data_IF_604413134282
#
_entry.id   IF_604413134282
#
_cell.length_a   1.000
_cell.length_b   1.000
_cell.length_c   1.000
_cell.angle_alpha   90.00
_cell.angle_beta   90.00
_cell.angle_gamma   90.00
#
_symmetry.space_group_name_H-M   'P 1'
#
loop_
_entity.id
_entity.type
_entity.pdbx_description
1 polymer ?
#
# COMPACT_ATOMS: atom_id res chain seq x y z
N UNK A 1 -37.57 -18.48 -25.34
CA UNK A 1 -38.01 -19.47 -24.79
C UNK A 1 -37.92 -21.10 -25.64
N UNK A 2 -37.36 -20.91 -27.08
CA UNK A 2 -37.55 -22.16 -28.04
C UNK A 2 -36.97 -23.10 -27.49
N UNK A 3 -35.64 -23.51 -26.80
CA UNK A 3 -34.84 -24.72 -26.23
C UNK A 3 -35.90 -25.56 -25.23
N UNK A 4 -36.53 -24.58 -24.03
CA UNK A 4 -37.13 -25.31 -23.27
C UNK A 4 -38.09 -25.94 -24.05
N UNK A 5 -39.13 -25.58 -24.79
CA UNK A 5 -39.83 -26.24 -25.02
C UNK A 5 -40.18 -27.15 -26.07
N UNK A 6 -39.01 -26.91 -27.04
CA UNK A 6 -38.74 -28.43 -27.90
C UNK A 6 -37.77 -29.42 -26.74
N UNK A 7 -37.74 -29.07 -26.04
CA UNK A 7 -37.16 -30.41 -25.04
C UNK A 7 -38.17 -30.89 -24.23
N UNK A 8 -39.33 -30.08 -24.00
CA UNK A 8 -40.60 -30.78 -23.34
C UNK A 8 -40.98 -31.23 -23.82
N UNK A 9 -41.48 -30.96 -25.45
CA UNK A 9 -42.13 -31.69 -26.47
C UNK A 9 -41.66 -33.17 -26.62
N UNK A 10 -40.83 -33.50 -25.99
CA UNK A 10 -40.10 -34.73 -26.46
C UNK A 10 -39.83 -35.95 -25.52
N UNK A 11 -40.77 -35.29 -24.21
CA UNK A 11 -40.49 -36.08 -22.97
C UNK A 11 -41.91 -36.79 -23.14
N UNK A 12 -42.02 -37.99 -22.91
CA UNK A 12 -43.39 -38.90 -22.97
C UNK A 12 -44.19 -38.72 -21.93
N UNK A 13 -45.34 -38.47 -21.22
CA UNK A 13 -45.93 -38.22 -19.93
C UNK A 13 -45.53 -39.38 -19.26
N UNK A 14 -45.23 -40.72 -19.70
CA UNK A 14 -44.89 -41.41 -18.82
C UNK A 14 -43.12 -41.17 -18.53
N UNK A 15 -42.62 -41.01 -18.90
CA UNK A 15 -41.32 -41.13 -19.07
C UNK A 15 -40.97 -39.76 -17.66
N UNK A 16 -42.11 -38.43 -17.69
CA UNK A 16 -42.08 -37.12 -16.47
C UNK A 16 -42.64 -38.14 -15.49
N UNK A 17 -43.57 -39.24 -15.63
CA UNK A 17 -43.95 -39.12 -13.98
C UNK A 17 -42.95 -40.35 -13.89
N UNK A 18 -42.02 -41.23 -14.89
CA UNK A 18 -41.00 -42.15 -14.51
C UNK A 18 -39.76 -40.81 -13.84
N UNK A 19 -39.60 -40.49 -13.08
CA UNK A 19 -38.75 -39.80 -12.33
C UNK A 19 -36.75 -40.04 -12.64
N UNK A 20 -36.98 -41.86 -12.63
CA UNK A 20 -35.71 -42.18 -12.39
C UNK A 20 -34.42 -41.85 -13.98
N UNK A 21 -34.99 -40.76 -14.24
CA UNK A 21 -33.88 -39.97 -14.95
C UNK A 21 -33.17 -39.01 -14.16
N UNK A 22 -33.16 -39.06 -13.09
CA UNK A 22 -32.42 -38.13 -11.88
C UNK A 22 -30.87 -38.11 -11.60
N UNK A 23 -30.78 -39.51 -11.87
CA UNK A 23 -29.23 -39.78 -11.89
C UNK A 23 -29.08 -40.87 -13.18
N UNK A 24 -28.94 -40.19 -14.26
CA UNK A 24 -28.28 -41.24 -15.74
C UNK A 24 -26.71 -40.85 -15.51
N UNK A 25 -26.26 -42.17 -15.10
CA UNK A 25 -24.55 -41.77 -14.64
C UNK A 25 -24.26 -42.40 -16.41
N UNK A 26 -23.72 -41.19 -17.58
CA UNK A 26 -23.46 -41.81 -18.73
C UNK A 26 -21.87 -42.62 -18.30
N UNK A 27 -21.31 -42.39 -17.52
CA UNK A 27 -19.46 -43.31 -17.69
C UNK A 27 -19.62 -43.14 -16.27
N UNK A 28 -19.49 -44.82 -15.95
CA UNK A 28 -18.80 -44.49 -14.88
C UNK A 28 -17.16 -44.62 -14.06
N UNK A 29 -16.70 -44.77 -15.11
CA UNK A 29 -15.72 -44.77 -15.23
C UNK A 29 -14.85 -43.03 -14.84
N UNK A 30 -15.40 -42.20 -15.09
CA UNK A 30 -15.60 -40.54 -14.67
C UNK A 30 -15.26 -40.14 -13.65
N UNK A 31 -16.06 -41.26 -12.92
CA UNK A 31 -16.56 -40.90 -11.47
C UNK A 31 -15.98 -41.68 -10.22
N UNK A 32 -14.50 -42.17 -10.96
CA UNK A 32 -13.40 -42.53 -9.80
C UNK A 32 -12.74 -41.76 -9.88
N UNK A 33 -12.80 -41.17 -8.10
CA UNK A 33 -11.86 -40.28 -7.49
C UNK A 33 -10.51 -41.29 -6.89
N UNK A 34 -9.20 -40.79 -6.56
CA UNK A 34 -7.94 -41.20 -6.11
C UNK A 34 -8.05 -41.71 -4.90
N UNK A 35 -7.31 -42.69 -5.00
CA UNK A 35 -7.45 -43.68 -3.85
C UNK A 35 -6.63 -42.87 -2.43
N UNK A 36 -6.08 -41.83 -2.52
CA UNK A 36 -5.88 -40.90 -1.24
C UNK A 36 -6.95 -40.32 -0.73
N UNK A 37 -8.31 -39.89 -2.01
CA UNK A 37 -9.37 -39.36 -0.64
C UNK A 37 -9.98 -40.07 0.06
N UNK A 38 -9.88 -41.36 -0.72
CA UNK A 38 -10.63 -42.54 0.61
C UNK A 38 -9.56 -43.19 1.52
N UNK A 39 -8.24 -42.75 1.56
CA UNK A 39 -7.31 -43.48 2.58
C UNK A 39 -7.54 -41.94 3.46
N UNK A 40 -7.50 -40.47 3.22
CA UNK A 40 -7.24 -39.41 4.09
C UNK A 40 -8.83 -39.24 4.63
N UNK A 41 -9.85 -38.66 3.76
CA UNK A 41 -11.23 -38.53 4.17
C UNK A 41 -12.41 -39.53 4.18
N UNK A 42 -11.56 -40.81 4.47
CA UNK A 42 -12.89 -41.80 4.55
C UNK A 42 -13.77 -41.94 2.87
N UNK A 43 -15.04 -43.00 3.76
CA UNK A 43 -16.70 -43.15 2.33
C UNK A 43 -16.89 -41.46 2.21
N UNK A 44 -17.07 -40.77 3.26
CA UNK A 44 -17.58 -39.56 3.42
C UNK A 44 -16.87 -39.02 2.05
N UNK A 45 -15.58 -38.43 2.32
CA UNK A 45 -14.93 -37.68 1.27
C UNK A 45 -14.81 -38.11 0.08
N UNK A 46 -15.09 -39.75 -0.25
CA UNK A 46 -15.23 -40.32 -1.47
C UNK A 46 -16.20 -39.65 -1.81
N UNK A 47 -17.38 -39.88 -1.52
CA UNK A 47 -19.06 -39.74 -1.45
C UNK A 47 -18.95 -37.74 -2.19
N UNK A 48 -18.31 -37.39 -1.48
CA UNK A 48 -18.05 -35.68 -1.59
C UNK A 48 -17.17 -35.62 -3.18
N UNK A 49 -16.25 -36.36 -3.22
CA UNK A 49 -15.76 -36.19 -4.21
C UNK A 49 -16.21 -36.93 -5.52
N UNK A 50 -16.96 -37.92 -5.74
CA UNK A 50 -17.91 -38.15 -6.27
C UNK A 50 -18.71 -37.52 -6.94
N UNK A 51 -19.69 -36.76 -6.03
CA UNK A 51 -20.75 -35.74 -6.07
C UNK A 51 -20.12 -34.63 -6.77
N UNK A 52 -19.42 -34.20 -6.54
CA UNK A 52 -18.39 -32.66 -7.12
C UNK A 52 -18.01 -33.18 -8.87
N UNK A 53 -17.67 -34.52 -8.90
CA UNK A 53 -17.48 -35.29 -10.71
C UNK A 53 -18.94 -35.45 -11.08
N UNK A 54 -20.37 -35.67 -10.62
CA UNK A 54 -21.03 -36.06 -10.97
C UNK A 54 -22.03 -34.90 -11.79
N UNK A 55 -22.32 -33.93 -10.35
CA UNK A 55 -22.67 -32.46 -10.74
C UNK A 55 -21.85 -31.63 -11.87
N UNK A 56 -21.02 -31.88 -12.34
CA UNK A 56 -19.98 -31.09 -12.61
C UNK A 56 -19.95 -29.74 -13.01
N UNK A 57 -20.91 -29.40 -13.48
CA UNK A 57 -21.53 -28.07 -14.28
C UNK A 57 -21.76 -27.23 -13.19
N UNK A 58 -22.96 -27.74 -12.10
CA UNK A 58 -23.18 -26.99 -10.65
C UNK A 58 -22.21 -27.09 -10.03
N UNK A 59 -20.95 -27.99 -9.64
CA UNK A 59 -19.92 -27.57 -8.58
C UNK A 59 -18.82 -26.59 -9.54
N UNK A 60 -18.91 -26.38 -10.62
CA UNK A 60 -18.33 -25.43 -11.46
C UNK A 60 -18.72 -24.14 -11.20
N UNK A 61 -19.95 -23.79 -10.78
CA UNK A 61 -20.53 -22.71 -10.64
C UNK A 61 -20.44 -22.13 -9.79
N UNK A 62 -20.53 -22.76 -8.70
CA UNK A 62 -20.56 -22.46 -7.11
C UNK A 62 -18.79 -22.15 -7.04
N UNK A 63 -17.93 -22.82 -7.75
CA UNK A 63 -15.82 -22.65 -7.61
C UNK A 63 -16.34 -21.27 -8.46
N UNK A 64 -16.82 -20.90 -9.54
CA UNK A 64 -16.54 -19.62 -9.85
C UNK A 64 -17.41 -18.44 -9.03
N UNK A 65 -18.39 -18.51 -8.67
CA UNK A 65 -19.42 -17.47 -8.09
C UNK A 65 -18.27 -17.27 -6.52
N UNK A 66 -17.58 -18.17 -5.98
CA UNK A 66 -16.87 -17.75 -4.71
C UNK A 66 -15.46 -17.48 -5.16
N UNK A 67 -15.12 -17.72 -6.52
CA UNK A 67 -13.42 -17.19 -7.03
C UNK A 67 -13.99 -15.65 -7.14
N UNK A 68 -15.05 -15.44 -8.19
CA UNK A 68 -15.54 -13.94 -8.17
C UNK A 68 -15.27 -13.19 -7.28
N UNK A 69 -16.00 -13.68 -6.27
CA UNK A 69 -16.31 -13.12 -4.59
C UNK A 69 -14.90 -12.78 -4.48
N UNK A 70 -13.96 -13.94 -3.86
CA UNK A 70 -12.49 -13.33 -3.60
C UNK A 70 -11.90 -12.67 -4.55
N UNK A 71 -11.81 -12.68 -6.00
CA UNK A 71 -11.44 -11.74 -6.79
C UNK A 71 -11.50 -10.30 -6.68
N UNK A 72 -12.43 -10.17 -6.45
CA UNK A 72 -13.45 -8.87 -6.48
C UNK A 72 -13.40 -8.19 -4.71
N UNK A 73 -13.21 -8.86 -3.92
CA UNK A 73 -12.71 -8.48 -2.78
C UNK A 73 -11.25 -8.23 -2.47
N UNK A 74 -10.49 -9.05 -2.49
CA UNK A 74 -8.87 -8.70 -2.92
C UNK A 74 -8.19 -7.57 -4.27
N UNK A 75 -9.38 -7.45 -5.12
CA UNK A 75 -9.03 -6.58 -6.16
C UNK A 75 -8.87 -4.94 -5.34
N UNK A 76 -10.35 -4.93 -4.22
CA UNK A 76 -10.40 -3.23 -3.88
C UNK A 76 -9.97 -3.70 -2.50
N UNK A 77 -9.43 -4.78 -1.47
CA UNK A 77 -8.81 -4.45 -0.76
C UNK A 77 -7.36 -3.65 -1.25
N UNK A 78 -6.58 -4.08 -2.63
CA UNK A 78 -5.33 -4.03 -2.80
C UNK A 78 -5.04 -2.57 -3.41
N UNK A 79 -6.11 -1.75 -4.16
CA UNK A 79 -6.74 -0.69 -4.59
C UNK A 79 -6.53 0.21 -3.45
N UNK A 80 -7.28 -0.30 -2.33
CA UNK A 80 -7.75 0.81 -1.78
C UNK A 80 -6.46 0.83 -0.48
N UNK A 81 -5.34 -0.20 -0.26
CA UNK A 81 -4.39 0.00 0.25
C UNK A 81 -3.31 0.76 -0.87
N UNK A 82 -2.96 0.48 -2.03
CA UNK A 82 -2.61 1.32 -2.93
C UNK A 82 -2.93 2.89 -3.34
N UNK A 83 -4.17 3.36 -3.08
CA UNK A 83 -4.90 4.72 -3.31
C UNK A 83 -4.36 5.35 -1.80
N UNK A 84 -4.43 4.34 -0.89
CA UNK A 84 -3.85 5.15 0.36
C UNK A 84 -2.53 5.44 0.55
N UNK A 85 -1.86 4.96 0.10
CA UNK A 85 -0.08 4.68 -0.51
C UNK A 85 0.03 6.04 -0.86
N UNK A 86 -0.43 5.77 -2.06
CA UNK A 86 -0.42 7.32 -3.34
C UNK A 86 -0.85 8.40 -2.73
N UNK A 87 -1.89 8.29 -2.17
CA UNK A 87 -2.59 9.86 -1.31
C UNK A 87 -1.92 10.03 -0.27
N UNK A 88 -1.13 9.18 0.63
CA UNK A 88 0.12 9.50 1.88
C UNK A 88 1.24 9.92 1.54
N UNK A 89 1.41 9.41 0.38
CA UNK A 89 2.57 9.83 -0.90
C UNK A 89 2.37 11.16 -1.12
N UNK A 90 1.57 11.39 -2.03
CA UNK A 90 1.11 12.66 -2.60
C UNK A 90 1.01 14.21 -1.66
N UNK A 91 0.47 13.81 -0.49
CA UNK A 91 0.28 14.30 0.73
C UNK A 91 0.93 14.43 1.86
N UNK A 92 2.27 14.56 1.79
CA UNK A 92 2.75 14.08 2.93
C UNK A 92 3.05 14.70 4.22
N UNK A 93 2.70 14.07 5.08
CA UNK A 93 3.10 15.37 6.57
C UNK A 93 4.16 15.93 6.25
N UNK A 94 4.26 16.93 5.81
CA UNK A 94 5.36 18.17 6.29
C UNK A 94 4.59 18.82 7.96
N UNK A 95 5.88 19.51 8.35
CA UNK A 95 5.81 20.26 9.91
C UNK A 95 4.32 20.97 9.85
N UNK A 96 3.77 21.23 10.99
CA UNK A 96 2.67 21.88 11.01
C UNK A 96 2.54 23.03 10.65
N UNK A 97 3.67 23.77 10.60
CA UNK A 97 3.91 25.04 9.91
C UNK A 97 5.05 25.32 9.67
N UNK A 98 5.32 26.06 8.49
CA UNK A 98 6.88 26.72 7.92
C UNK A 98 7.02 28.21 8.32
N UNK A 99 8.35 28.48 8.71
CA UNK A 99 8.48 30.11 9.16
C UNK A 99 9.94 30.22 8.61
N UNK A 100 10.01 31.61 7.04
CA UNK A 100 11.43 31.71 6.78
C UNK A 100 11.71 32.97 7.14
N UNK A 101 12.91 33.06 7.43
CA UNK A 101 13.22 34.34 7.55
C UNK A 101 14.74 34.53 6.02
N UNK A 102 15.19 36.15 5.70
CA UNK A 102 16.23 36.27 5.17
C UNK A 102 17.22 35.73 5.88
N UNK A 103 18.38 35.56 4.93
CA UNK A 103 19.40 35.33 5.21
C UNK A 103 20.49 36.01 6.60
N UNK A 104 21.85 35.07 7.16
CA UNK A 104 21.84 35.36 8.14
C UNK A 104 21.09 35.43 9.93
N UNK A 105 20.02 35.33 9.79
CA UNK A 105 19.10 35.15 11.08
C UNK A 105 18.71 33.70 11.32
N UNK A 106 19.12 32.46 10.75
CA UNK A 106 19.00 31.25 11.50
C UNK A 106 19.14 30.77 12.40
N UNK A 107 19.75 31.89 13.53
CA UNK A 107 19.73 31.64 15.21
C UNK A 107 19.01 32.05 15.77
N UNK A 108 18.34 33.35 15.64
CA UNK A 108 17.35 34.04 15.82
C UNK A 108 16.07 33.42 15.76
N UNK A 109 15.66 32.91 14.70
CA UNK A 109 14.81 31.84 14.03
C UNK A 109 14.73 30.89 14.93
N UNK A 110 16.10 29.80 14.92
CA UNK A 110 16.27 28.41 16.40
C UNK A 110 16.06 29.26 17.44
N UNK A 111 15.83 30.63 18.50
CA UNK A 111 15.61 30.75 19.53
C UNK A 111 14.46 31.39 19.85
N UNK A 112 14.17 32.13 18.66
CA UNK A 112 12.25 32.13 18.22
C UNK A 112 11.30 31.04 18.96
N UNK A 113 11.76 29.63 17.47
CA UNK A 113 10.43 29.00 17.87
C UNK A 113 11.34 27.97 18.72
N UNK A 114 12.83 28.12 19.74
CA UNK A 114 12.73 26.91 20.94
C UNK A 114 12.02 27.82 22.30
N UNK A 115 11.75 28.98 22.01
CA UNK A 115 11.59 29.82 23.60
C UNK A 115 9.91 29.85 23.31
N UNK A 116 9.16 29.44 22.12
CA UNK A 116 7.64 29.52 22.14
C UNK A 116 7.08 28.89 22.81
N UNK A 117 6.16 28.66 23.64
CA UNK A 117 5.38 27.80 23.92
C UNK A 117 4.13 27.49 23.13
N UNK A 118 4.68 26.11 23.09
CA UNK A 118 2.50 25.20 22.00
C UNK A 118 3.54 24.19 21.39
N UNK A 119 4.94 24.88 20.92
CA UNK A 119 5.88 23.79 19.80
C UNK A 119 6.17 22.51 20.50
N UNK A 120 6.10 21.23 20.13
CA UNK A 120 6.11 20.05 20.32
C UNK A 120 7.88 19.73 20.31
N UNK A 121 7.85 20.02 18.83
CA UNK A 121 9.05 19.84 17.69
C UNK A 121 9.31 20.93 16.55
N UNK A 122 10.49 20.67 16.76
CA UNK A 122 10.97 21.80 15.45
C UNK A 122 12.73 21.45 14.98
N UNK A 123 12.58 21.68 13.53
CA UNK A 123 13.92 21.89 13.40
C UNK A 123 14.67 23.29 12.21
N UNK A 124 15.66 23.25 11.96
CA UNK A 124 15.75 24.71 11.05
C UNK A 124 16.24 23.69 10.00
N UNK A 125 16.07 24.26 8.71
CA UNK A 125 16.73 23.92 7.30
C UNK A 125 17.07 25.15 6.39
N UNK A 126 18.40 25.08 5.84
CA UNK A 126 18.80 25.71 5.23
C UNK A 126 19.13 25.34 3.72
N UNK A 127 18.90 25.37 2.94
CA UNK A 127 18.88 24.41 1.69
C UNK A 127 19.62 25.47 0.14
N UNK A 128 20.71 25.00 -0.32
CA UNK A 128 21.48 26.03 -1.46
C UNK A 128 21.47 24.93 -2.84
N UNK A 129 22.14 25.21 -3.82
CA UNK A 129 22.25 24.70 -5.28
C UNK A 129 23.30 24.69 -5.34
N UNK A 130 24.26 23.30 -5.86
CA UNK A 130 25.61 23.50 -6.14
C UNK A 130 25.60 22.69 -7.47
N UNK A 131 27.17 22.24 -7.53
CA UNK A 131 27.50 21.29 -8.55
C UNK A 131 29.26 20.63 -7.84
N UNK A 132 28.66 19.44 -8.11
CA UNK A 132 29.94 18.06 -7.89
C UNK A 132 30.94 18.06 -9.31
N UNK A 133 31.80 18.14 -9.29
CA UNK A 133 32.88 17.68 -10.22
C UNK A 133 32.59 16.56 -10.98
N UNK A 134 32.29 16.44 -12.27
CA UNK A 134 31.95 15.72 -13.35
C UNK A 134 33.05 14.18 -13.29
N UNK A 135 34.11 13.74 -12.60
CA UNK A 135 34.89 13.25 -12.40
C UNK A 135 34.23 11.79 -11.38
N UNK A 136 33.46 12.57 -10.81
CA UNK A 136 32.22 11.54 -9.72
C UNK A 136 31.26 10.62 -10.30
N UNK A 137 30.81 11.12 -11.51
CA UNK A 137 29.81 10.01 -12.35
C UNK A 137 30.06 8.48 -12.50
N UNK A 138 29.08 7.98 -12.35
CA UNK A 138 28.67 6.66 -12.57
C UNK A 138 28.92 6.36 -14.28
N UNK A 139 27.77 6.84 -14.83
CA UNK A 139 27.65 6.89 -16.49
C UNK A 139 27.02 8.14 -17.24
N UNK A 140 28.29 8.06 -18.06
CA UNK A 140 29.06 9.75 -18.63
C UNK A 140 27.08 10.03 -20.27
N UNK A 141 26.44 9.26 -20.21
CA UNK A 141 26.15 9.25 -21.85
C UNK A 141 24.76 10.30 -21.50
N UNK A 142 24.14 10.70 -19.90
CA UNK A 142 23.11 11.43 -19.81
C UNK A 142 23.87 13.22 -19.05
N UNK A 143 25.00 13.11 -19.21
CA UNK A 143 25.95 14.20 -18.76
C UNK A 143 25.94 15.19 -19.96
N UNK A 144 25.89 14.79 -21.09
CA UNK A 144 25.46 15.25 -22.24
C UNK A 144 25.52 17.10 -22.64
N UNK A 145 24.60 17.35 -21.27
CA UNK A 145 23.72 18.60 -21.41
C UNK A 145 24.53 19.71 -20.54
N UNK A 146 25.89 19.15 -19.62
CA UNK A 146 26.35 19.96 -18.10
C UNK A 146 27.66 20.15 -18.57
N UNK A 147 28.38 21.02 -19.23
CA UNK A 147 29.61 21.22 -19.45
C UNK A 147 30.77 21.60 -17.50
N UNK A 148 29.41 21.80 -17.18
CA UNK A 148 30.48 21.95 -15.54
C UNK A 148 30.13 21.20 -14.63
N UNK A 149 29.56 20.09 -14.48
CA UNK A 149 29.33 19.30 -13.82
C UNK A 149 27.90 18.91 -12.93
N UNK A 150 27.86 18.40 -11.69
CA UNK A 150 26.43 17.40 -11.69
C UNK A 150 25.51 18.68 -10.26
N UNK A 151 24.79 19.27 -11.00
CA UNK A 151 23.67 19.77 -9.54
C UNK A 151 23.26 19.11 -8.84
N UNK A 152 23.88 19.64 -7.63
CA UNK A 152 23.50 18.87 -5.98
C UNK A 152 22.60 20.23 -5.28
N UNK A 153 21.82 19.52 -4.62
CA UNK A 153 21.41 19.79 -3.41
C UNK A 153 22.13 20.30 -2.37
N UNK A 154 22.43 20.57 -1.84
CA UNK A 154 23.37 21.43 -0.19
C UNK A 154 22.27 21.87 0.83
N UNK A 155 22.19 20.59 2.05
CA UNK A 155 21.40 21.02 3.21
C UNK A 155 21.81 21.34 4.09
N UNK A 156 21.48 22.22 5.20
CA UNK A 156 22.45 22.30 6.02
C UNK A 156 21.09 22.26 7.30
N UNK A 157 21.54 21.52 8.52
CA UNK A 157 20.45 21.10 9.11
C UNK A 157 21.04 21.56 10.58
N UNK A 158 20.24 21.54 11.47
CA UNK A 158 20.44 22.17 13.42
C UNK A 158 20.90 20.48 13.41
N UNK A 159 21.66 20.69 14.54
CA UNK A 159 22.39 19.58 15.48
C UNK A 159 21.17 18.63 15.59
N UNK A 160 20.08 19.08 16.32
CA UNK A 160 18.99 17.46 16.66
C UNK A 160 18.90 16.98 15.72
N UNK A 161 18.82 17.50 14.69
CA UNK A 161 18.02 17.52 13.62
C UNK A 161 19.18 16.27 13.13
N UNK A 162 20.39 16.56 12.69
CA UNK A 162 21.18 16.15 11.91
C UNK A 162 21.73 15.33 12.77
N UNK A 163 21.85 14.97 14.34
CA UNK A 163 22.30 13.93 14.81
C UNK A 163 21.20 12.96 15.30
N UNK A 164 20.19 13.50 14.87
CA UNK A 164 18.70 11.96 15.01
C UNK A 164 19.15 11.19 13.56
N UNK A 165 19.61 11.90 12.10
CA UNK A 165 19.31 11.35 11.18
C UNK A 165 20.72 10.44 11.39
N UNK A 166 21.98 10.75 11.74
CA UNK A 166 23.38 10.28 11.68
C UNK A 166 22.90 9.00 12.74
N UNK A 167 22.18 9.11 13.69
CA UNK A 167 21.70 7.85 14.99
C UNK A 167 20.94 7.05 14.15
N UNK A 168 20.01 7.20 13.31
CA UNK A 168 19.38 6.23 12.15
C UNK A 168 20.45 5.66 11.07
N UNK A 169 21.53 6.19 10.35
CA UNK A 169 22.58 5.58 10.03
C UNK A 169 23.44 4.74 10.81
N UNK A 170 22.78 4.94 11.79
CA UNK A 170 24.42 4.07 13.23
C UNK A 170 25.78 4.79 12.99
N UNK A 171 25.47 5.93 12.71
CA UNK A 171 27.10 6.70 12.53
C UNK A 171 27.64 7.53 13.69
N UNK A 172 28.47 7.90 13.66
CA UNK A 172 29.32 8.79 15.12
C UNK A 172 29.19 10.11 14.92
N UNK A 173 28.08 11.01 15.70
CA UNK A 173 27.93 12.02 16.05
C UNK A 173 29.24 13.27 15.93
N UNK A 174 30.10 12.81 16.64
CA UNK A 174 31.27 13.74 17.11
C UNK A 174 32.48 14.21 15.68
N UNK A 175 31.84 13.19 14.74
CA UNK A 175 32.88 13.80 13.67
C UNK A 175 32.33 14.62 12.48
N UNK A 176 31.03 15.44 12.65
CA UNK A 176 30.39 15.70 12.07
C UNK A 176 30.16 16.87 12.21
N UNK A 177 30.90 17.35 13.43
CA UNK A 177 30.57 18.90 14.18
C UNK A 177 31.70 19.77 13.93
N UNK A 178 33.02 19.45 13.13
CA UNK A 178 34.52 20.13 13.06
C UNK A 178 34.23 20.91 11.57
N UNK A 179 34.32 22.20 11.92
CA UNK A 179 34.38 23.46 10.99
C UNK A 179 35.39 23.36 10.24
N UNK A 180 36.51 22.77 10.79
CA UNK A 180 37.74 22.92 9.75
C UNK A 180 37.81 21.58 8.72
N UNK A 181 37.43 21.00 8.87
CA UNK A 181 36.61 19.88 8.31
C UNK A 181 35.32 19.14 8.39
N UNK A 182 34.36 20.01 7.72
CA UNK A 182 33.05 19.65 7.28
C UNK A 182 32.66 17.98 6.65
N UNK A 183 32.16 17.65 7.40
CA UNK A 183 31.59 16.28 6.83
C UNK A 183 30.41 16.43 6.73
N UNK A 184 30.23 15.69 6.08
CA UNK A 184 28.61 15.67 5.60
C UNK A 184 27.80 14.17 5.06
N UNK A 185 26.94 13.97 4.62
CA UNK A 185 26.26 12.67 4.18
C UNK A 185 25.48 13.01 2.98
N UNK A 186 25.61 12.40 2.03
CA UNK A 186 25.15 12.15 0.82
C UNK A 186 24.41 11.05 0.30
N UNK A 187 22.85 11.86 0.31
CA UNK A 187 21.90 10.85 -0.94
C UNK A 187 22.14 11.00 -1.97
N UNK A 188 22.79 10.07 -2.64
CA UNK A 188 22.95 9.70 -3.94
C UNK A 188 21.78 8.91 -4.86
N UNK A 189 20.23 9.19 -4.23
CA UNK A 189 19.31 8.92 -5.24
C UNK A 189 18.98 10.00 -5.87
N UNK A 190 18.82 9.65 -7.49
CA UNK A 190 18.27 10.99 -7.83
C UNK A 190 16.58 10.49 -8.75
N UNK A 191 15.60 11.78 -8.91
CA UNK A 191 13.95 11.18 -9.53
C UNK A 191 14.51 12.22 -10.76
N UNK A 192 14.19 11.14 -11.91
CA UNK A 192 14.05 11.87 -13.48
C UNK A 192 12.58 11.58 -13.76
N UNK A 193 11.88 12.10 -14.56
CA UNK A 193 11.14 12.37 -15.43
C UNK A 193 11.50 12.01 -17.17
N UNK A 194 10.58 10.65 -17.55
CA UNK A 194 11.30 10.71 -19.25
C UNK A 194 10.35 10.01 -19.78
N UNK A 195 9.78 10.08 -21.20
CA UNK A 195 8.68 9.40 -21.36
C UNK A 195 7.17 8.78 -20.80
N UNK A 196 6.76 9.86 -19.80
CA UNK A 196 6.11 10.00 -18.62
C UNK A 196 5.95 8.44 -18.03
N UNK A 197 7.55 8.31 -17.66
CA UNK A 197 7.64 7.84 -16.41
C UNK A 197 8.32 7.96 -15.40
N UNK A 198 8.47 7.95 -14.03
CA UNK A 198 9.51 8.14 -13.61
C UNK A 198 10.67 7.29 -13.00
N UNK A 199 11.92 7.82 -12.87
CA UNK A 199 12.64 6.35 -12.80
C UNK A 199 13.56 7.33 -11.50
N UNK A 200 14.37 6.21 -10.43
CA UNK A 200 15.21 6.60 -9.32
C UNK A 200 16.55 5.89 -10.28
N UNK A 201 17.87 6.92 -9.72
CA UNK A 201 19.16 6.44 -10.10
C UNK A 201 19.87 7.18 -9.47
N UNK A 202 21.28 6.21 -9.30
CA UNK A 202 22.61 6.49 -8.38
C UNK A 202 23.16 7.23 -9.70
N UNK A 203 23.46 8.78 -9.60
CA UNK A 203 23.97 9.25 -10.57
C UNK A 203 25.76 9.38 -10.11
N UNK A 204 26.08 9.03 -9.03
CA UNK A 204 27.68 9.30 -8.35
C UNK A 204 28.18 7.71 -8.05
N UNK A 205 29.56 7.56 -8.14
CA UNK A 205 30.25 6.77 -7.78
C UNK A 205 30.31 6.55 -6.36
N UNK A 206 30.80 5.32 -5.89
CA UNK A 206 31.00 5.20 -4.24
C UNK A 206 32.17 6.72 -3.96
N UNK A 207 31.53 7.55 -2.98
CA UNK A 207 32.54 8.36 -2.44
C UNK A 207 32.40 8.61 -1.23
N UNK A 208 32.36 7.70 -0.44
CA UNK A 208 32.38 7.72 0.70
C UNK A 208 33.88 7.53 1.29
N UNK A 209 33.91 8.86 2.42
CA UNK A 209 35.41 8.93 3.39
C UNK A 209 36.09 10.14 1.85
N UNK A 210 35.75 10.46 0.71
CA UNK A 210 36.68 11.40 -0.11
C UNK A 210 36.53 12.58 0.42
N UNK A 211 36.80 13.25 0.23
CA UNK A 211 36.93 15.22 0.36
C UNK A 211 36.99 15.21 -0.78
N UNK A 212 35.79 16.06 -1.33
CA UNK A 212 35.28 17.08 -2.81
C UNK A 212 35.53 18.36 -2.71
N UNK A 213 35.34 18.80 -3.27
CA UNK A 213 35.54 20.17 -4.02
C UNK A 213 33.78 20.07 -4.43
N UNK A 214 33.10 20.92 -3.68
CA UNK A 214 31.35 21.13 -3.85
C UNK A 214 31.64 22.87 -4.62
N UNK A 215 31.07 22.84 -5.63
CA UNK A 215 30.72 24.31 -5.95
C UNK A 215 29.83 25.25 -5.36
N UNK A 216 29.27 25.83 -4.53
CA UNK A 216 28.31 26.31 -4.21
C UNK A 216 27.61 27.55 -4.66
N UNK A 217 26.71 27.60 -4.96
CA UNK A 217 26.01 28.98 -5.86
C UNK A 217 25.80 29.84 -4.25
N UNK A 218 26.08 30.98 -4.08
CA UNK A 218 25.98 31.93 -2.98
C UNK A 218 25.36 33.36 -3.32
N UNK A 219 25.31 33.88 -4.49
CA UNK A 219 25.04 35.04 -5.46
C UNK A 219 24.48 35.23 -6.53
N UNK A 220 24.03 36.39 -7.58
CA UNK A 220 24.86 36.75 -8.80
C UNK A 220 25.25 37.88 -8.75
N UNK A 221 26.05 37.89 -10.11
CA UNK A 221 27.19 39.17 -10.57
C UNK A 221 25.82 40.32 -10.70
N UNK A 222 26.41 41.40 -11.30
CA UNK A 222 25.73 42.44 -11.48
C UNK A 222 25.14 42.27 -13.04
N UNK A 223 25.42 41.08 -13.28
CA UNK A 223 24.94 40.78 -15.13
C UNK A 223 23.92 39.68 -14.83
N UNK A 224 23.72 38.70 -13.83
CA UNK A 224 22.70 37.99 -13.60
C UNK A 224 23.46 36.63 -13.41
N UNK A 225 24.53 36.04 -13.73
CA UNK A 225 25.60 34.52 -13.45
C UNK A 225 25.23 34.54 -11.85
N UNK A 226 25.67 33.08 -11.94
CA UNK A 226 25.64 32.57 -10.51
C UNK A 226 27.01 32.32 -10.07
N UNK A 227 27.56 33.12 -9.09
CA UNK A 227 28.52 33.18 -8.38
C UNK A 227 28.80 31.82 -7.76
N UNK A 228 30.20 31.22 -7.70
CA UNK A 228 29.87 29.81 -7.04
C UNK A 228 31.42 30.09 -5.78
N UNK A 229 30.99 29.33 -4.67
CA UNK A 229 32.74 29.73 -3.85
C UNK A 229 32.59 28.21 -3.31
N UNK A 230 33.88 28.14 -3.85
CA UNK A 230 34.21 26.54 -3.71
C UNK A 230 34.36 25.70 -1.99
N UNK A 231 33.63 24.65 -1.60
CA UNK A 231 33.37 24.25 -0.77
C UNK A 231 33.96 22.60 -0.78
N UNK A 232 35.09 22.87 -0.11
CA UNK A 232 35.74 21.07 0.47
C UNK A 232 35.09 20.62 1.57
N UNK A 233 34.31 19.29 1.41
CA UNK A 233 34.00 18.66 2.23
C UNK A 233 34.21 17.64 2.15
N UNK A 234 34.32 16.54 3.35
CA UNK A 234 34.47 14.83 3.47
C UNK A 234 32.76 14.64 3.37
N UNK A 235 32.89 13.68 2.34
CA UNK A 235 31.52 12.68 2.16
C UNK A 235 31.84 11.70 3.29
N UNK A 236 31.33 11.87 4.53
CA UNK A 236 31.51 11.02 5.39
C UNK A 236 30.74 9.59 5.70
N UNK A 237 29.61 9.66 4.79
CA UNK A 237 28.73 8.38 4.29
C UNK A 237 27.89 8.84 3.00
N UNK A 238 27.78 7.31 1.97
CA UNK A 238 26.58 7.31 1.03
C UNK A 238 25.48 6.60 1.75
N UNK A 239 24.35 7.19 1.15
CA UNK A 239 23.04 6.76 1.32
C UNK A 239 22.07 6.68 -0.07
N UNK A 240 21.48 5.92 0.41
CA UNK A 240 20.23 5.78 -0.60
C UNK A 240 18.90 6.23 -0.21
N UNK A 241 18.41 6.20 1.02
CA UNK A 241 17.69 6.86 2.02
C UNK A 241 17.69 7.75 2.94
N UNK A 242 16.87 8.80 2.17
CA UNK A 242 16.82 9.93 3.68
C UNK A 242 16.30 9.90 4.92
N UNK A 243 16.70 10.99 5.66
CA UNK A 243 16.06 10.90 6.88
C UNK A 243 14.90 10.00 7.21
N UNK A 244 14.44 8.97 8.02
CA UNK A 244 12.87 9.10 8.03
C UNK A 244 12.20 9.51 8.56
N UNK A 245 12.30 10.12 9.45
CA UNK A 245 11.12 11.25 10.41
C UNK A 245 10.51 11.85 9.17
N UNK A 246 9.61 12.61 10.20
CA UNK A 246 8.61 13.62 8.99
C UNK A 246 9.02 15.03 8.24
N UNK A 247 10.31 15.14 8.31
CA UNK A 247 11.22 16.24 8.23
C UNK A 247 11.56 17.07 6.69
N UNK A 248 11.83 16.36 5.51
CA UNK A 248 12.57 16.55 4.70
C UNK A 248 11.59 16.20 3.20
N UNK A 249 11.16 17.18 2.25
CA UNK A 249 10.40 16.85 1.13
C UNK A 249 11.73 16.45 0.13
N UNK A 250 12.81 16.37 -0.19
CA UNK A 250 13.67 15.76 -1.02
C UNK A 250 13.36 14.20 -2.03
N UNK A 251 12.82 13.30 -0.92
CA UNK A 251 11.91 12.22 -1.59
C UNK A 251 12.11 11.56 -3.14
N UNK A 252 11.94 12.82 -3.45
CA UNK A 252 12.03 13.08 -5.49
C UNK A 252 12.98 14.12 -5.78
N UNK A 253 14.22 14.46 -5.26
CA UNK A 253 14.64 15.22 -5.36
C UNK A 253 15.36 14.46 -7.05
N UNK A 254 15.58 15.52 -7.76
CA UNK A 254 16.21 15.72 -9.41
C UNK A 254 17.56 15.43 -9.42
N UNK A 255 18.59 16.09 -8.21
CA UNK A 255 19.32 16.37 -8.01
C UNK A 255 20.05 15.60 -6.48
N UNK A 256 21.34 14.68 -6.17
CA UNK A 256 21.52 14.36 -5.32
C UNK A 256 21.89 15.29 -4.17
N UNK A 257 21.27 14.85 -2.97
CA UNK A 257 21.46 15.70 -1.80
C UNK A 257 22.57 15.60 -0.58
N UNK A 258 23.29 16.62 -0.70
CA UNK A 258 24.31 16.70 0.70
C UNK A 258 23.63 16.97 1.90
N UNK A 259 24.32 16.68 2.64
CA UNK A 259 23.34 17.13 3.88
C UNK A 259 24.58 17.11 4.87
N UNK A 260 25.12 17.98 5.75
CA UNK A 260 26.01 18.49 6.73
C UNK A 260 24.92 19.16 7.81
N UNK A 261 26.00 19.35 9.07
CA UNK A 261 25.49 20.46 10.35
C UNK A 261 25.70 21.61 9.72
N UNK A 262 24.30 22.30 10.19
CA UNK A 262 24.43 24.15 10.44
C UNK A 262 26.03 24.69 11.14
N UNK A 263 25.99 24.04 12.81
CA UNK A 263 26.93 24.14 13.32
C UNK A 263 28.76 24.07 12.98
N UNK A 264 28.74 23.03 11.74
CA UNK A 264 29.96 22.72 10.96
C UNK A 264 30.53 23.39 9.45
N UNK A 265 29.13 24.49 9.13
CA UNK A 265 29.61 25.43 7.92
C UNK A 265 30.74 26.13 8.81
N UNK A 266 31.45 26.05 7.28
CA UNK A 266 32.80 27.10 7.26
C UNK A 266 32.07 28.70 6.98
N UNK A 267 32.83 29.27 7.88
CA UNK A 267 32.31 30.97 7.73
C UNK A 267 32.22 31.62 6.31
N UNK A 268 32.91 31.21 5.42
CA UNK A 268 33.43 31.78 3.79
C UNK A 268 31.38 31.03 2.98
N UNK A 269 31.04 30.29 4.11
CA UNK A 269 29.45 30.03 3.14
C UNK A 269 28.23 29.97 4.20
N UNK A 270 28.50 30.81 5.34
CA UNK A 270 27.47 31.64 6.19
C UNK A 270 26.79 32.33 5.62
N UNK A 271 25.48 32.26 5.99
CA UNK A 271 24.25 33.77 5.86
C UNK A 271 24.65 34.49 3.91
N UNK A 272 24.15 32.88 3.18
CA UNK A 272 23.95 33.13 1.98
C UNK A 272 22.23 32.85 1.44
N UNK A 273 21.76 32.40 2.05
CA UNK A 273 20.48 31.66 2.02
C UNK A 273 19.18 31.50 3.22
N UNK A 274 18.21 31.90 2.76
CA UNK A 274 16.83 32.07 3.76
C UNK A 274 17.10 30.53 4.31
N UNK A 275 16.83 30.80 5.88
CA UNK A 275 16.87 29.91 6.63
C UNK A 275 14.89 29.43 7.05
N UNK A 276 14.20 28.19 6.91
CA UNK A 276 12.88 27.90 6.97
C UNK A 276 13.31 27.34 8.53
N UNK A 277 12.25 27.35 9.61
CA UNK A 277 12.03 26.62 10.47
C UNK A 277 10.80 26.33 10.20
N UNK A 278 10.26 24.51 10.81
CA UNK A 278 9.57 23.48 10.60
C UNK A 278 9.27 22.99 11.72
N UNK A 279 8.10 23.65 12.23
CA UNK A 279 7.35 23.57 13.41
C UNK A 279 5.98 22.58 13.69
N UNK A 280 5.87 21.97 14.55
CA UNK A 280 4.91 20.59 15.49
C UNK A 280 4.35 21.18 16.28
N UNK A 281 3.27 21.52 16.50
CA UNK A 281 2.65 22.26 17.89
C UNK A 281 1.79 21.04 18.53
N UNK A 282 2.14 21.31 19.88
CA UNK A 282 0.89 20.19 20.52
C UNK A 282 -0.66 20.17 20.90
N UNK A 283 -1.10 21.60 19.82
CA UNK A 283 -2.30 21.14 19.67
C UNK A 283 -2.34 22.23 18.31
N UNK A 284 -2.73 21.88 17.28
CA UNK A 284 -3.07 22.56 15.87
C UNK A 284 -4.16 23.45 15.93
N UNK A 285 -4.84 23.54 17.31
CA UNK A 285 -5.77 24.99 17.60
C UNK A 285 -4.60 25.88 18.26
N UNK A 286 -3.71 25.91 18.28
CA UNK A 286 -2.78 26.76 19.03
C UNK A 286 -1.87 27.86 18.17
N UNK A 287 -1.84 26.47 16.69
CA UNK A 287 -0.85 26.66 15.28
C UNK A 287 -0.66 28.05 15.17
N UNK A 288 -2.06 28.98 15.33
CA UNK A 288 -1.72 30.43 14.88
C UNK A 288 -0.95 31.43 15.72
N UNK A 289 -1.36 31.02 17.18
CA UNK A 289 -0.89 31.67 18.16
C UNK A 289 0.33 31.52 18.32
N UNK A 290 1.22 30.31 18.23
CA UNK A 290 2.47 29.91 18.18
C UNK A 290 3.22 30.52 17.08
N UNK A 291 2.92 31.01 15.53
CA UNK A 291 3.07 31.55 14.95
C UNK A 291 3.69 32.81 15.00
N UNK A 292 2.28 33.44 15.65
CA UNK A 292 2.44 34.68 15.81
C UNK A 292 3.60 34.98 17.21
N UNK A 293 3.18 34.50 17.97
CA UNK A 293 4.34 34.91 19.06
C UNK A 293 5.90 34.29 18.43
N UNK A 294 6.65 33.22 17.77
CA UNK A 294 7.17 33.14 16.66
C UNK A 294 7.96 34.13 15.91
N UNK A 295 7.05 34.98 14.89
CA UNK A 295 6.93 36.08 14.54
C UNK A 295 7.32 37.58 15.30
N UNK A 296 6.34 37.64 16.49
CA UNK A 296 6.53 38.62 17.04
C UNK A 296 8.11 38.73 17.81
N UNK A 297 8.88 37.51 18.33
CA UNK A 297 10.18 37.54 18.41
C UNK A 297 10.70 38.14 17.64
N UNK A 298 11.01 37.69 16.40
CA UNK A 298 11.60 38.07 15.06
C UNK A 298 11.48 39.21 14.28
N UNK A 299 10.35 39.65 14.70
CA UNK A 299 9.80 41.11 14.28
C UNK A 299 11.06 42.04 15.64
N UNK A 300 11.64 41.59 16.37
CA UNK A 300 12.17 42.69 17.07
C UNK A 300 13.49 42.63 16.69
N UNK A 301 14.31 41.68 15.90
CA UNK A 301 15.96 41.40 14.82
C UNK A 301 15.63 42.54 13.51
N UNK A 302 16.53 42.53 12.95
CA UNK A 302 16.52 43.34 11.68
C UNK A 302 16.48 42.54 10.65
N UNK A 303 15.69 41.59 10.91
CA UNK A 303 14.83 40.66 9.64
C UNK A 303 14.00 41.45 8.75
N UNK A 304 14.95 41.91 7.69
CA UNK A 304 13.80 42.47 6.68
C UNK A 304 12.40 41.42 5.84
N UNK A 305 12.77 40.18 6.05
CA UNK A 305 11.76 39.49 5.03
C UNK A 305 11.54 38.41 6.26
N UNK A 306 10.25 38.29 6.20
CA UNK A 306 9.45 37.46 6.81
C UNK A 306 8.50 36.48 6.01
N UNK A 307 8.65 35.10 5.90
CA UNK A 307 7.61 34.90 4.91
C UNK A 307 7.14 33.08 5.64
N UNK A 308 5.44 33.95 6.60
CA UNK A 308 5.25 32.36 7.07
C UNK A 308 4.03 31.92 5.85
N UNK A 309 4.48 30.14 5.69
CA UNK A 309 3.90 29.02 5.08
C UNK A 309 3.15 28.75 5.80
N UNK A 310 2.18 28.86 6.36
CA UNK A 310 0.95 28.12 6.95
C UNK A 310 0.52 27.33 5.99
N UNK A 311 1.62 25.82 6.22
CA UNK A 311 1.13 24.27 5.97
C UNK A 311 -0.30 24.02 6.66
N UNK A 312 -0.62 24.12 7.78
CA UNK A 312 -1.39 23.75 8.79
C UNK A 312 -2.73 24.01 8.66
N UNK A 313 -3.25 25.00 7.79
CA UNK A 313 -4.55 25.33 7.16
C UNK A 313 -4.76 24.40 5.96
N UNK A 314 -3.71 24.65 5.05
CA UNK A 314 -3.93 23.62 3.81
C UNK A 314 -3.29 22.23 4.40
N UNK A 315 -2.80 21.52 5.45
CA UNK A 315 -2.30 20.31 5.70
C UNK A 315 -3.55 20.43 6.81
N UNK A 316 -4.50 20.90 7.03
CA UNK A 316 -5.92 20.53 7.93
C UNK A 316 -7.01 20.32 6.60
N UNK A 317 -6.89 20.91 5.78
CA UNK A 317 -7.39 20.52 4.57
C UNK A 317 -7.56 19.52 3.91
N UNK A 318 -6.09 19.33 3.60
CA UNK A 318 -4.94 17.60 2.98
C UNK A 318 -5.42 16.70 4.20
N UNK A 319 -5.50 16.41 5.65
CA UNK A 319 -5.59 15.74 6.03
C UNK A 319 -7.10 15.42 6.58
N UNK A 320 -8.16 16.06 6.33
CA UNK A 320 -9.53 16.32 6.23
C UNK A 320 -9.99 15.35 4.66
N UNK A 321 -8.98 15.49 3.83
CA UNK A 321 -9.64 14.88 2.63
C UNK A 321 -9.04 13.79 2.56
N UNK A 322 -7.49 13.21 3.16
CA UNK A 322 -7.32 11.88 4.18
C UNK A 322 -7.74 11.36 4.57
N UNK A 323 -8.64 11.94 5.57
CA UNK A 323 -9.77 11.28 6.53
C UNK A 323 -10.93 10.59 5.70
N UNK A 324 -11.08 11.98 4.77
CA UNK A 324 -12.67 11.72 4.33
C UNK A 324 -12.62 10.38 2.80
N UNK A 325 -11.16 10.08 2.81
CA UNK A 325 -10.61 9.49 1.73
C UNK A 325 -10.80 8.03 2.34
N UNK A 326 -10.52 7.78 3.62
CA UNK A 326 -10.30 6.73 4.08
C UNK A 326 -11.12 5.93 4.65
N UNK A 327 -12.62 7.21 4.80
CA UNK A 327 -13.47 7.03 5.29
C UNK A 327 -14.42 6.54 4.25
N UNK A 328 -14.36 6.68 2.66
CA UNK A 328 -14.85 6.38 1.71
C UNK A 328 -14.91 4.98 1.14
N UNK A 329 -12.95 5.00 1.09
CA UNK A 329 -12.32 3.81 0.76
C UNK A 329 -12.77 2.67 1.92
N UNK A 330 -12.61 2.97 3.53
CA UNK A 330 -13.49 1.32 4.34
C UNK A 330 -15.00 1.14 3.89
N UNK A 331 -16.12 2.54 3.75
CA UNK A 331 -16.99 2.05 3.37
C UNK A 331 -17.55 0.90 2.03
N UNK A 332 -16.50 1.50 1.08
CA UNK A 332 -16.85 0.83 0.11
C UNK A 332 -16.19 -0.07 0.45
N UNK A 333 -14.86 -1.32 0.96
CA UNK A 333 -14.77 -2.08 1.58
C UNK A 333 -16.06 -3.24 1.83
N UNK A 334 -16.12 -2.39 3.00
CA UNK A 334 -17.53 -2.93 4.00
C UNK A 334 -18.31 -3.11 3.12
N UNK A 335 -18.95 -2.33 1.97
CA UNK A 335 -20.20 -3.03 1.07
C UNK A 335 -19.99 -3.72 0.19
N UNK A 336 -18.43 -4.14 0.00
CA UNK A 336 -18.28 -5.11 -1.02
C UNK A 336 -17.52 -6.30 -0.36
N UNK A 337 -17.31 -6.12 0.62
CA UNK A 337 -17.75 -7.06 1.75
C UNK A 337 -18.66 -7.57 2.23
N UNK A 338 -20.33 -7.02 2.44
CA UNK A 338 -21.34 -7.52 2.09
C UNK A 338 -21.81 -8.44 0.90
N UNK A 339 -21.80 -7.90 0.04
CA UNK A 339 -21.84 -7.99 -1.26
C UNK A 339 -21.41 -9.64 -1.49
N UNK A 340 -20.45 -9.57 -1.10
CA UNK A 340 -19.50 -11.00 -1.25
C UNK A 340 -20.12 -12.21 -0.51
N UNK A 341 -20.33 -11.57 0.86
CA UNK A 341 -20.90 -12.68 1.84
C UNK A 341 -22.42 -13.38 1.65
N UNK A 342 -23.07 -12.11 0.93
CA UNK A 342 -24.30 -12.27 0.61
C UNK A 342 -24.36 -13.26 -0.61
N UNK A 343 -23.22 -12.95 -1.57
CA UNK A 343 -23.18 -14.31 -2.98
C UNK A 343 -23.06 -15.40 -2.13
N UNK A 344 -22.15 -15.09 -1.23
CA UNK A 344 -21.44 -17.16 -1.06
C UNK A 344 -22.72 -17.93 -0.30
N UNK A 345 -23.45 -16.95 0.83
CA UNK A 345 -24.45 -17.78 1.26
C UNK A 345 -25.77 -18.19 0.65
N UNK A 346 -25.79 -17.04 -0.58
CA UNK A 346 -26.75 -17.48 -1.41
C UNK A 346 -26.47 -18.54 -2.56
N UNK A 347 -25.01 -18.84 -3.25
CA UNK A 347 -24.99 -19.62 -3.63
C UNK A 347 -24.76 -21.19 -3.22
N UNK A 348 -24.10 -21.42 -1.94
CA UNK A 348 -24.51 -22.18 -1.02
C UNK A 348 -25.74 -22.48 -0.73
N UNK A 349 -26.73 -21.74 -0.06
CA UNK A 349 -28.19 -22.43 -0.04
C UNK A 349 -29.01 -22.51 -0.85
N UNK A 350 -29.10 -22.07 -2.19
CA UNK A 350 -29.46 -22.34 -3.08
C UNK A 350 -28.59 -23.66 -3.80
N UNK A 351 -27.57 -24.63 -3.69
CA UNK A 351 -26.38 -25.29 -3.67
C UNK A 351 -27.09 -26.73 -2.96
N UNK A 352 -27.75 -26.35 -1.68
CA UNK A 352 -27.92 -27.45 -0.24
C UNK A 352 -29.54 -27.78 -1.00
N UNK A 353 -30.16 -26.72 -1.59
CA UNK A 353 -31.82 -27.08 -1.88
C UNK A 353 -32.14 -27.92 -3.14
N UNK A 354 -31.33 -27.16 -4.09
CA UNK A 354 -31.45 -28.01 -5.28
C UNK A 354 -30.78 -29.54 -4.92
N UNK A 355 -30.44 -29.71 -4.00
CA UNK A 355 -29.83 -31.67 -3.32
C UNK A 355 -30.72 -31.81 -2.35
N UNK A 356 -31.65 -31.32 -1.65
CA UNK A 356 -32.61 -31.60 -1.22
C UNK A 356 -33.19 -33.09 -0.94
N UNK A 357 -33.86 -33.54 -2.48
CA UNK A 357 -34.04 -35.28 -2.54
C UNK A 357 -32.87 -36.00 -2.44
N UNK A 358 -31.83 -35.48 -3.13
CA UNK A 358 -30.50 -36.37 -2.88
C UNK A 358 -30.35 -36.53 -1.91
N UNK A 359 -30.25 -35.83 -0.58
CA UNK A 359 -29.62 -35.97 1.02
C UNK A 359 -30.61 -36.67 1.58
N UNK A 360 -32.29 -36.60 0.78
CA UNK A 360 -33.52 -37.33 1.54
C UNK A 360 -33.44 -38.94 1.50
N UNK A 361 -32.67 -39.08 -0.44
CA UNK A 361 -32.36 -40.59 -0.32
C UNK A 361 -31.50 -40.78 0.10
N UNK A 362 -30.11 -40.49 0.64
CA UNK A 362 -29.16 -40.88 1.35
C UNK A 362 -29.33 -40.91 2.75
N UNK A 363 -30.35 -40.78 3.42
CA UNK A 363 -30.73 -40.78 4.84
C UNK A 363 -31.61 -41.77 4.85
N UNK A 364 -32.35 -41.93 4.11
CA UNK A 364 -33.21 -43.07 3.99
C UNK A 364 -32.53 -44.56 3.58
N UNK A 365 -31.19 -44.58 2.81
CA UNK A 365 -30.44 -45.99 2.87
C UNK A 365 -29.75 -46.11 4.21
N UNK A 366 -30.08 -45.26 5.46
CA UNK A 366 -28.96 -45.34 6.42
C UNK A 366 -27.57 -44.76 6.70
N UNK A 367 -27.71 -43.51 6.05
CA UNK A 367 -26.40 -42.58 6.07
C UNK A 367 -26.36 -42.19 7.31
N UNK A 368 -25.92 -41.76 8.42
CA UNK A 368 -25.95 -41.34 9.67
C UNK A 368 -25.86 -39.94 9.45
N UNK A 369 -26.47 -38.93 10.55
CA UNK A 369 -26.23 -38.02 10.36
C UNK A 369 -24.57 -37.36 10.60
N UNK A 370 -24.63 -37.71 11.36
CA UNK A 370 -22.65 -37.23 11.66
C UNK A 370 -21.96 -37.42 10.22
N UNK A 371 -22.44 -38.85 9.43
CA UNK A 371 -21.81 -38.85 7.94
C UNK A 371 -22.31 -37.69 7.10
N UNK A 372 -23.63 -37.91 7.23
CA UNK A 372 -24.15 -36.71 6.44
C UNK A 372 -23.34 -35.02 6.37
N UNK A 373 -23.23 -34.86 7.33
CA UNK A 373 -23.11 -33.57 8.20
C UNK A 373 -21.31 -33.00 7.49
N UNK A 374 -20.21 -34.28 7.60
CA UNK A 374 -19.15 -34.83 7.57
C UNK A 374 -18.70 -34.30 6.03
N UNK A 375 -19.44 -35.43 4.96
CA UNK A 375 -20.09 -35.12 3.61
C UNK A 375 -19.97 -33.86 2.85
N UNK A 376 -20.79 -33.55 3.22
CA UNK A 376 -21.16 -31.88 2.90
C UNK A 376 -19.85 -30.92 3.84
N UNK A 377 -19.62 -30.96 4.89
CA UNK A 377 -18.51 -30.03 4.83
C UNK A 377 -16.88 -30.74 4.01
N UNK A 378 -16.80 -32.01 3.54
CA UNK A 378 -15.55 -31.94 3.12
C UNK A 378 -16.35 -31.94 1.44
N UNK A 379 -16.79 -31.68 0.77
CA UNK A 379 -17.34 -31.17 -0.30
C UNK A 379 -17.09 -29.84 -1.01
N UNK A 380 -17.63 -28.56 0.85
CA UNK A 380 -17.70 -27.31 0.76
C UNK A 380 -16.43 -26.85 0.35
N UNK A 381 -16.11 -27.86 1.65
CA UNK A 381 -14.04 -27.23 1.82
C UNK A 381 -13.58 -27.70 0.57
N UNK A 382 -14.03 -28.54 -0.25
CA UNK A 382 -13.17 -28.58 -1.42
C UNK A 382 -13.82 -27.70 -2.98
N UNK A 383 -15.15 -27.07 -2.75
CA UNK A 383 -15.51 -25.82 -3.64
C UNK A 383 -14.09 -24.70 -3.19
N UNK A 384 -14.37 -24.30 -1.46
CA UNK A 384 -13.37 -22.90 -0.81
C UNK A 384 -11.64 -23.46 -1.55
N UNK A 385 -11.44 -24.34 -1.23
CA UNK A 385 -9.99 -24.71 -1.83
C UNK A 385 -9.91 -24.55 -3.42
N UNK A 386 -10.59 -24.96 -4.67
CA UNK A 386 -10.56 -24.88 -5.12
C UNK A 386 -11.15 -23.73 -5.78
N UNK A 387 -11.27 -22.84 -5.37
CA UNK A 387 -11.58 -21.22 -5.72
C UNK A 387 -10.47 -20.63 -5.27
N UNK A 388 -9.89 -20.16 -4.04
CA UNK A 388 -8.43 -20.09 -3.78
C UNK A 388 -7.38 -20.14 -4.32
N UNK A 389 -7.27 -21.71 -4.85
CA UNK A 389 -6.30 -22.01 -5.56
C UNK A 389 -6.62 -21.11 -7.18
N UNK A 390 -7.35 -20.81 -7.28
CA UNK A 390 -7.60 -20.18 -8.33
C UNK A 390 -7.91 -18.39 -8.57
N UNK A 391 -8.46 -17.80 -7.80
CA UNK A 391 -8.49 -16.53 -6.91
C UNK A 391 -7.41 -15.80 -6.64
N UNK A 392 -6.67 -16.32 -5.79
CA UNK A 392 -5.11 -16.18 -5.07
C UNK A 392 -4.05 -15.70 -6.50
N UNK A 393 -3.94 -16.78 -7.34
CA UNK A 393 -2.86 -16.09 -8.34
C UNK A 393 -3.55 -15.03 -9.32
N UNK A 394 -4.82 -15.11 -9.50
CA UNK A 394 -5.31 -13.78 -10.69
C UNK A 394 -5.55 -12.63 -9.65
N UNK A 395 -6.14 -12.49 -8.04
CA UNK A 395 -5.96 -11.19 -7.43
C UNK A 395 -4.61 -10.62 -7.17
N UNK A 396 -3.39 -11.75 -7.12
CA UNK A 396 -2.05 -11.36 -7.34
C UNK A 396 -1.46 -10.68 -8.53
N UNK A 397 -2.21 -11.24 -9.32
CA UNK A 397 -1.70 -10.61 -11.48
C UNK A 397 -2.94 -9.62 -11.31
N UNK A 398 -3.74 -9.43 -10.51
CA UNK A 398 -4.27 -7.76 -11.02
C UNK A 398 -4.12 -7.08 -9.89
N UNK A 399 -3.09 -7.30 -8.76
CA UNK A 399 -2.64 -6.39 -8.10
C UNK A 399 -1.21 -6.00 -8.98
N UNK A 400 -0.20 -6.70 -9.47
CA UNK A 400 0.52 -6.56 -10.32
C UNK A 400 0.31 -5.54 -11.49
N UNK A 401 -1.26 -6.22 -12.17
CA UNK A 401 -1.70 -4.81 -13.45
C UNK A 401 -1.25 -3.53 -12.78
N UNK A 402 -2.33 -3.27 -11.53
CA UNK A 402 -2.21 -2.15 -11.19
C UNK A 402 -1.42 -1.63 -10.81
N UNK A 403 -0.10 -2.39 -9.56
CA UNK A 403 0.88 -1.52 -9.99
C UNK A 403 1.87 -1.10 -11.02
N UNK A 404 1.90 -1.92 -12.04
CA UNK A 404 1.88 -1.53 -13.20
C UNK A 404 1.30 -0.16 -14.15
N UNK A 405 0.27 0.17 -13.58
CA UNK A 405 -0.37 1.19 -14.07
C UNK A 405 -0.31 2.86 -12.95
N UNK A 406 -0.08 2.55 -12.13
CA UNK A 406 0.43 3.63 -11.08
C UNK A 406 2.32 3.93 -11.03
N UNK A 407 2.66 2.84 -11.61
CA UNK A 407 3.80 2.78 -11.81
C UNK A 407 4.44 3.44 -12.67
N UNK A 408 3.55 3.98 -13.87
CA UNK A 408 4.13 5.09 -14.74
C UNK A 408 3.72 6.54 -14.17
N UNK A 409 3.47 6.82 -12.75
CA UNK A 409 3.02 7.82 -12.35
C UNK A 409 3.77 7.94 -10.64
N UNK A 410 4.28 7.05 -10.59
CA UNK A 410 4.51 6.99 -8.83
C UNK A 410 5.50 6.06 -8.66
N UNK A 411 6.59 6.31 -8.01
CA UNK A 411 7.91 5.56 -8.20
C UNK A 411 7.98 4.98 -6.94
N UNK A 412 6.67 3.72 -6.42
CA UNK A 412 7.33 3.04 -5.36
C UNK A 412 7.23 1.78 -6.06
N UNK A 413 7.84 0.47 -5.16
CA UNK A 413 8.20 -1.02 -5.62
C UNK A 413 7.00 -1.60 -5.47
N UNK A 414 6.87 -3.10 -6.25
CA UNK A 414 5.84 -3.77 -5.91
C UNK A 414 5.96 -4.31 -4.50
N UNK A 415 5.01 -4.25 -3.46
CA UNK A 415 5.11 -4.74 -2.39
C UNK A 415 3.92 -5.69 -2.05
N UNK A 416 4.40 -7.32 -2.20
CA UNK A 416 3.25 -8.18 -2.29
C UNK A 416 2.99 -8.30 -0.42
N UNK A 417 1.94 -7.32 -0.02
CA UNK A 417 1.72 -7.30 1.64
C UNK A 417 0.15 -8.95 1.27
N UNK A 418 1.23 -10.37 2.21
CA UNK A 418 0.73 -11.45 2.41
C UNK A 418 -0.85 -11.29 3.59
N UNK A 419 -1.01 -10.55 4.43
CA UNK A 419 -1.98 -11.03 5.20
C UNK A 419 -2.93 -10.41 4.45
N UNK A 420 -3.44 -9.14 3.91
CA UNK A 420 -5.00 -9.39 3.15
C UNK A 420 -4.97 -11.38 2.59
N UNK A 421 -4.41 -11.60 2.00
CA UNK A 421 -4.30 -13.03 0.98
C UNK A 421 -5.18 -13.76 2.09
N UNK A 422 -4.32 -14.05 3.38
CA UNK A 422 -4.42 -15.03 4.43
C UNK A 422 -5.89 -14.83 5.25
N UNK A 423 -6.09 -13.05 5.67
CA UNK A 423 -7.45 -13.14 6.45
C UNK A 423 -8.78 -13.10 5.11
N UNK A 424 -8.14 -12.81 3.91
CA UNK A 424 -9.08 -13.52 2.65
C UNK A 424 -9.62 -15.15 2.44
N UNK A 425 -8.57 -15.98 3.22
CA UNK A 425 -8.34 -16.90 2.55
C UNK A 425 -8.81 -17.34 4.23
N UNK A 426 -8.90 -17.29 4.93
CA UNK A 426 -9.76 -17.34 6.56
C UNK A 426 -11.19 -17.06 6.38
N UNK A 427 -11.39 -15.59 5.91
CA UNK A 427 -12.76 -15.53 5.51
C UNK A 427 -13.61 -16.31 4.55
N UNK A 428 -13.13 -16.63 3.68
CA UNK A 428 -13.63 -17.56 2.90
C UNK A 428 -14.35 -18.81 3.62
N UNK A 429 -13.44 -19.90 4.12
CA UNK A 429 -13.57 -21.06 4.99
C UNK A 429 -15.26 -20.54 6.28
N UNK A 430 -14.45 -19.33 6.88
CA UNK A 430 -15.72 -19.43 7.87
C UNK A 430 -17.14 -18.81 7.16
N UNK A 431 -17.31 -18.07 5.86
CA UNK A 431 -18.51 -17.83 5.67
C UNK A 431 -18.93 -18.79 4.81
N UNK A 432 -18.34 -19.98 4.35
CA UNK A 432 -18.80 -21.24 3.57
C UNK A 432 -19.19 -21.87 4.74
N UNK A 433 -18.63 -22.03 6.45
CA UNK A 433 -19.17 -22.73 7.33
C UNK A 433 -20.44 -22.40 8.34
N UNK A 434 -20.47 -21.04 8.31
CA UNK A 434 -21.36 -20.62 8.58
C UNK A 434 -23.01 -20.80 7.33
N UNK A 435 -22.36 -20.49 6.19
CA UNK A 435 -23.89 -20.36 5.21
C UNK A 435 -24.32 -22.02 4.93
N UNK A 436 -23.37 -23.26 5.86
CA UNK A 436 -23.56 -24.31 5.93
C UNK A 436 -24.36 -25.09 7.28
N UNK A 437 -23.91 -23.96 7.94
CA UNK A 437 -24.61 -24.58 9.56
C UNK A 437 -25.52 -23.59 8.97
N UNK A 438 -26.30 -23.11 8.92
CA UNK A 438 -28.10 -22.35 8.27
C UNK A 438 -28.44 -22.88 7.37
N UNK A 439 -27.65 -23.78 6.46
CA UNK A 439 -28.30 -24.34 5.48
C UNK A 439 -28.82 -25.72 5.74
N UNK A 440 -28.00 -26.74 6.77
CA UNK A 440 -27.96 -27.66 6.72
C UNK A 440 -28.72 -28.22 7.91
N UNK A 441 -28.99 -27.09 8.58
CA UNK A 441 -29.96 -27.34 10.45
C UNK A 441 -31.14 -26.81 9.59
N UNK A 442 -31.79 -26.18 8.58
CA UNK A 442 -32.62 -25.59 8.02
C UNK A 442 -33.38 -27.22 6.94
N UNK A 443 -32.35 -27.85 6.44
CA UNK A 443 -32.72 -29.11 6.00
C UNK A 443 -33.07 -30.16 6.90
N UNK A 444 -32.84 -30.06 8.07
CA UNK A 444 -32.98 -31.21 8.92
C UNK A 444 -34.24 -30.96 9.61
N UNK A 445 -34.73 -29.79 10.20
CA UNK A 445 -36.27 -29.15 10.65
C UNK A 445 -37.33 -29.48 9.17
N UNK A 446 -37.20 -29.86 8.31
CA UNK A 446 -37.71 -30.62 7.27
C UNK A 446 -37.80 -31.83 7.61
N UNK A 447 -39.66 -31.99 8.02
CA UNK A 447 -39.39 -33.61 7.73
C UNK A 447 -39.62 -34.33 6.87
N UNK A 448 -38.74 -35.64 6.63
CA UNK A 448 -38.48 -36.52 5.57
C UNK A 448 -39.80 -36.58 5.09
N UNK A 449 -40.85 -37.11 5.54
CA UNK A 449 -42.15 -37.51 4.95
C UNK A 449 -42.75 -36.88 4.03
N UNK A 450 -42.66 -35.11 4.39
CA UNK A 450 -43.30 -34.02 3.80
C UNK A 450 -42.78 -33.85 2.11
N UNK A 451 -41.45 -33.90 2.40
CA UNK A 451 -40.40 -33.70 1.47
C UNK A 451 -40.14 -34.68 0.21
N UNK A 452 -40.85 -35.84 0.62
CA UNK A 452 -41.35 -36.70 -0.25
C UNK A 452 -42.92 -36.63 -1.10
N UNK A 453 -44.04 -35.94 0.10
CA UNK A 453 -45.20 -36.54 -0.37
C UNK A 453 -45.66 -34.65 -1.35
N UNK A 454 -44.56 -33.60 -1.28
CA UNK A 454 -44.87 -32.41 -1.91
C UNK A 454 -44.99 -32.36 -3.42
N UNK A 455 -44.46 -34.00 -3.79
CA UNK A 455 -44.72 -33.79 -5.52
C UNK A 455 -45.75 -34.99 -5.65
N UNK A 456 -46.12 -34.96 -4.95
CA UNK A 456 -47.50 -36.30 -5.11
C UNK A 456 -48.86 -35.92 -5.55
N UNK A 457 -48.65 -34.85 -5.26
CA UNK A 457 -50.33 -33.90 -5.69
C UNK A 457 -50.58 -32.89 -6.98
#
# INVERSE_FOLDING_TARGET
SYIPARKASKTTAIEAIRQNEAVKIKNPKKLRTSRLVGKIFGHEGTLAAKNYKRNGRRSRNIVFSLFLSVVVFLTVMNFSSMFTDVMEVSFNKTADSMISTDCGHAKELSDAVKSTAGVEKSYIMTFEFGKIDASYFKDYSTAHTMDDGLNCTVVYLDRNAFDGYLKELSENTEKYHDKDNPRAILVNTTYGQKDSKTYSENPLNDISGKKINVQINKDKDEQGNNIYVDAPIEIGIQTTTLWSEETFNFRHSANPVIIMCDEAIPDSLKDYSPSTAYIFVKDKQEIQSVIDQISEELYKTDAEYLSVSESGSSMNAINNILLITKVFVYGFITLITLISIMNIINTISNSMNERRREFAMLRSVGMTPKAFKRMIYLESFSYGARSLAFSLPVSVLIHFLMYKVLANSFDFGFQLNISPYLIASAAVFMIIESALFYSIDRINDDNIIDTLKTDVG
#
